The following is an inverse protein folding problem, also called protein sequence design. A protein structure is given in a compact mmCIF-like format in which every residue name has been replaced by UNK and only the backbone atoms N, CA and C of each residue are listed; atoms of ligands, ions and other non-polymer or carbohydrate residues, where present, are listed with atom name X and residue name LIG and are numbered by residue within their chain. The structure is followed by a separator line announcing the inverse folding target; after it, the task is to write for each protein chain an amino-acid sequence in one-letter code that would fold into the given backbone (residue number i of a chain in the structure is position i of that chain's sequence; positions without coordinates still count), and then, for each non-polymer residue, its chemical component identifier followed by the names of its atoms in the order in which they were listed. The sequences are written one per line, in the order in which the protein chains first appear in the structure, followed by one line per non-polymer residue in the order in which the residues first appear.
data_IF_124095078039
#
_entry.id   IF_124095078039
#
_cell.length_a   1.000
_cell.length_b   1.000
_cell.length_c   1.000
_cell.angle_alpha   90.00
_cell.angle_beta   90.00
_cell.angle_gamma   90.00
#
_symmetry.space_group_name_H-M   'P 1'
#
loop_
_entity.id
_entity.type
_entity.pdbx_description
1 polymer ?
#
# COMPACT_ATOMS: atom_id res chain seq x y z
N UNK A 1 -10.63 -12.75 -5.29
CA UNK A 1 -9.93 -11.53 -5.73
C UNK A 1 -10.00 -10.63 -3.91
N UNK A 2 -8.61 -10.78 -3.75
CA UNK A 2 -8.62 -9.86 -1.93
C UNK A 2 -9.23 -8.67 -2.30
N UNK A 3 -10.15 -8.32 -1.36
CA UNK A 3 -10.14 -6.79 -1.46
C UNK A 3 -9.72 -5.78 -0.22
N UNK A 4 -8.82 -5.09 -0.78
CA UNK A 4 -8.56 -3.59 -0.13
C UNK A 4 -9.76 -3.38 1.20
N UNK A 5 -9.12 -3.38 2.53
CA UNK A 5 -10.58 -3.21 3.60
C UNK A 5 -10.32 -1.73 4.06
N UNK A 6 -9.09 -1.60 4.46
CA UNK A 6 -8.05 -0.19 4.73
C UNK A 6 -6.91 0.05 4.10
N UNK A 7 -7.00 1.47 4.27
CA UNK A 7 -5.65 1.87 3.53
C UNK A 7 -4.89 3.17 4.35
N UNK A 8 -3.90 2.71 5.04
CA UNK A 8 -3.55 4.47 6.02
C UNK A 8 -1.93 4.65 4.68
N UNK A 9 -2.32 5.91 4.33
CA UNK A 9 -0.77 6.65 3.26
C UNK A 9 -0.06 7.04 4.94
N UNK A 10 1.27 6.20 4.51
CA UNK A 10 2.33 6.65 5.99
C UNK A 10 3.42 7.70 5.01
N UNK A 11 4.42 8.12 5.55
CA UNK A 11 5.77 8.48 5.16
C UNK A 11 6.54 7.89 3.98
N UNK A 12 7.29 8.44 3.49
CA UNK A 12 8.57 8.15 2.60
C UNK A 12 7.86 7.26 1.63
N UNK A 13 6.68 7.55 1.10
CA UNK A 13 6.46 6.58 -0.18
C UNK A 13 5.98 5.12 0.10
N UNK A 14 5.18 5.49 1.23
CA UNK A 14 4.71 4.11 2.15
C UNK A 14 3.53 3.97 2.06
N UNK A 15 2.56 2.73 2.02
CA UNK A 15 0.99 2.45 2.24
C UNK A 15 1.30 1.20 2.90
N UNK A 16 0.43 1.52 4.19
CA UNK A 16 -0.24 0.43 4.80
C UNK A 16 -1.84 0.11 4.27
N UNK A 17 -1.99 -1.56 3.97
CA UNK A 17 -2.46 -1.93 3.76
C UNK A 17 -3.29 -3.46 4.19
N UNK A 18 -4.76 -3.67 4.67
CA UNK A 18 -5.31 -4.47 5.02
C UNK A 18 -6.28 -5.01 4.08
N UNK A 19 -6.23 -6.62 4.17
CA UNK A 19 -7.60 -7.26 2.84
C UNK A 19 -8.58 -7.47 3.39
N UNK A 20 -9.36 -8.28 3.19
CA UNK A 20 -10.38 -8.61 3.52
C UNK A 20 -10.60 -10.20 4.06
N UNK A 21 -9.31 -10.70 3.61
CA UNK A 21 -8.82 -12.16 3.88
C UNK A 21 -7.97 -12.13 5.43
N UNK A 22 -7.60 -10.54 5.99
CA UNK A 22 -7.25 -10.26 7.25
C UNK A 22 -5.67 -10.46 7.15
N UNK A 23 -5.09 -10.56 5.95
CA UNK A 23 -3.50 -10.24 5.60
C UNK A 23 -3.74 -8.71 5.29
N UNK A 24 -2.57 -8.23 6.60
CA UNK A 24 -2.48 -7.02 5.96
C UNK A 24 -0.88 -6.84 6.25
N UNK A 25 0.09 -5.52 5.46
CA UNK A 25 1.15 -5.30 5.24
C UNK A 25 1.43 -4.04 4.79
N UNK A 26 2.65 -3.71 5.05
CA UNK A 26 3.61 -1.88 4.37
C UNK A 26 4.21 -2.62 3.06
N UNK A 27 3.86 -1.65 2.22
CA UNK A 27 4.30 -1.71 1.18
C UNK A 27 5.36 0.05 0.76
N UNK A 28 6.44 -0.80 0.25
CA UNK A 28 7.24 0.78 0.15
C UNK A 28 6.96 0.90 -1.76
N UNK A 29 6.62 2.28 -2.09
CA UNK A 29 6.11 2.48 -3.58
C UNK A 29 7.39 3.57 -4.03
N UNK A 30 8.82 3.62 -3.43
CA UNK A 30 9.40 4.69 -3.99
C UNK A 30 10.09 4.57 -5.13
N UNK A 31 10.33 3.40 -5.29
CA UNK A 31 10.40 2.99 -6.53
C UNK A 31 9.94 2.92 -7.92
N UNK A 32 8.43 3.79 -7.76
CA UNK A 32 7.33 4.20 -8.59
C UNK A 32 7.33 5.33 -8.53
N UNK A 33 8.09 6.02 -7.26
CA UNK A 33 8.07 7.51 -7.28
C UNK A 33 9.23 8.31 -8.44
N UNK A 34 8.69 9.14 -9.39
CA UNK A 34 9.49 9.91 -10.44
C UNK A 34 9.55 8.76 -11.60
N UNK A 35 8.52 8.02 -11.70
CA UNK A 35 8.63 7.32 -13.30
C UNK A 35 8.01 7.96 -13.94
N UNK A 36 6.99 8.97 -13.57
CA UNK A 36 5.72 9.19 -14.55
C UNK A 36 5.05 8.03 -14.84
N UNK A 37 3.56 9.08 -14.97
CA UNK A 37 2.23 8.02 -14.94
C UNK A 37 2.05 7.83 -16.44
#
# INVERSE_FOLDING_TARGET
MPKAVEVEALSDYRIWIRFDDGIAGEVDLSHLAGRGV
#
